data_IF_938730962401
#
_entry.id   IF_938730962401
#
_cell.length_a   1.000
_cell.length_b   1.000
_cell.length_c   1.000
_cell.angle_alpha   90.00
_cell.angle_beta   90.00
_cell.angle_gamma   90.00
#
_symmetry.space_group_name_H-M   'P 1'
#
loop_
_entity.id
_entity.type
_entity.pdbx_description
1 polymer ?
#
# COMPACT_ATOMS: atom_id res chain seq x y z
N UNK A 1 -14.99 2.23 -79.51
CA UNK A 1 -13.46 1.81 -79.27
C UNK A 1 -13.89 0.70 -78.42
N UNK A 2 -13.69 0.11 -78.17
CA UNK A 2 -13.93 -1.26 -77.74
C UNK A 2 -12.90 -1.39 -76.22
N UNK A 3 -13.94 -2.10 -75.12
CA UNK A 3 -12.94 -2.50 -73.87
C UNK A 3 -14.27 -2.49 -72.92
N UNK A 4 -15.16 -3.89 -72.48
CA UNK A 4 -14.76 -4.75 -71.88
C UNK A 4 -14.74 -4.24 -70.06
N UNK A 5 -15.79 -5.51 -69.73
CA UNK A 5 -15.98 -5.33 -68.32
C UNK A 5 -17.17 -5.25 -67.56
N UNK A 6 -17.62 -6.87 -67.54
CA UNK A 6 -18.74 -7.50 -66.80
C UNK A 6 -18.65 -7.55 -65.49
N UNK A 7 -19.96 -7.07 -64.81
CA UNK A 7 -20.46 -7.57 -63.52
C UNK A 7 -19.96 -8.21 -62.27
N UNK A 8 -20.20 -7.92 -61.01
CA UNK A 8 -20.57 -8.56 -59.75
C UNK A 8 -19.88 -7.20 -58.73
N UNK A 9 -20.44 -6.64 -57.98
CA UNK A 9 -20.37 -6.41 -56.74
C UNK A 9 -21.84 -6.16 -56.13
N UNK A 10 -21.84 -7.19 -55.08
CA UNK A 10 -23.52 -7.62 -54.22
C UNK A 10 -23.15 -6.10 -53.27
N UNK A 11 -24.33 -6.03 -52.72
CA UNK A 11 -25.14 -5.00 -51.88
C UNK A 11 -24.11 -5.58 -50.36
N UNK A 12 -23.72 -4.94 -49.87
CA UNK A 12 -23.72 -5.38 -48.44
C UNK A 12 -23.83 -4.30 -47.57
N UNK A 13 -24.87 -4.23 -46.45
CA UNK A 13 -25.04 -3.23 -45.92
C UNK A 13 -24.19 -3.05 -44.69
N UNK A 14 -24.53 -1.62 -43.97
CA UNK A 14 -23.84 -0.95 -42.64
C UNK A 14 -23.48 -2.11 -41.56
N UNK A 15 -22.80 -1.87 -41.68
CA UNK A 15 -22.49 -1.58 -39.80
C UNK A 15 -21.53 -0.94 -39.21
N UNK A 16 -21.50 0.26 -38.75
CA UNK A 16 -20.20 1.55 -38.15
C UNK A 16 -19.44 0.09 -37.71
N UNK A 17 -18.11 -0.03 -38.02
CA UNK A 17 -17.34 -0.63 -37.50
C UNK A 17 -17.15 -0.24 -35.57
N UNK A 18 -17.44 -1.10 -34.72
CA UNK A 18 -16.79 -0.64 -33.70
C UNK A 18 -15.67 -0.77 -33.52
N UNK A 19 -15.04 -0.02 -33.64
CA UNK A 19 -13.56 0.37 -33.10
C UNK A 19 -13.47 -0.26 -31.63
N UNK A 20 -13.14 -1.31 -31.44
CA UNK A 20 -13.34 -2.34 -30.17
C UNK A 20 -11.54 -1.49 -29.57
N UNK A 21 -11.66 -0.62 -29.23
CA UNK A 21 -10.48 -0.07 -28.51
C UNK A 21 -9.88 -1.40 -27.85
N UNK A 22 -8.97 -1.70 -28.09
CA UNK A 22 -8.71 -2.93 -26.78
C UNK A 22 -8.87 -2.36 -25.67
N UNK A 23 -9.57 -2.95 -24.80
CA UNK A 23 -9.93 -3.05 -23.17
C UNK A 23 -8.21 -3.91 -22.94
N UNK A 24 -7.37 -2.50 -22.67
CA UNK A 24 -5.99 -3.40 -21.98
C UNK A 24 -6.84 -4.21 -20.98
N UNK A 25 -5.91 -5.33 -21.22
CA UNK A 25 -6.47 -6.82 -20.38
C UNK A 25 -5.64 -6.13 -19.02
N UNK A 26 -6.98 -5.56 -17.76
CA UNK A 26 -6.71 -5.48 -16.61
C UNK A 26 -5.28 -6.33 -16.23
N UNK A 27 -4.61 -6.09 -15.78
CA UNK A 27 -3.42 -6.98 -15.62
C UNK A 27 -2.66 -7.03 -14.01
N UNK A 28 -3.78 -7.55 -13.69
CA UNK A 28 -3.72 -8.20 -11.94
C UNK A 28 -2.72 -8.81 -12.09
N UNK A 29 -1.50 -8.55 -11.35
CA UNK A 29 -0.67 -9.13 -10.84
C UNK A 29 -0.55 -9.51 -9.00
N UNK A 30 -1.21 -10.77 -8.84
CA UNK A 30 -0.88 -11.40 -7.74
C UNK A 30 0.05 -12.36 -7.47
N UNK A 31 0.83 -12.01 -6.84
CA UNK A 31 2.13 -12.84 -6.66
C UNK A 31 1.86 -13.40 -5.01
N UNK A 32 2.41 -14.72 -5.16
CA UNK A 32 1.65 -15.50 -3.64
C UNK A 32 3.13 -16.32 -3.56
N UNK A 33 3.99 -15.90 -1.95
CA UNK A 33 5.38 -16.65 -1.76
C UNK A 33 5.40 -17.12 -0.18
N UNK A 34 6.08 -18.19 -0.03
CA UNK A 34 6.12 -18.57 1.48
C UNK A 34 7.88 -18.74 1.96
N UNK A 35 8.40 -18.47 2.64
CA UNK A 35 9.78 -18.66 3.58
C UNK A 35 10.04 -19.23 4.29
N UNK A 36 10.18 -19.91 4.99
CA UNK A 36 10.68 -20.55 6.08
C UNK A 36 11.92 -20.04 6.77
N UNK A 37 12.87 -19.87 6.20
CA UNK A 37 14.10 -19.72 6.86
C UNK A 37 14.99 -19.06 5.48
N UNK A 38 15.37 -17.96 5.90
CA UNK A 38 16.64 -17.21 4.71
C UNK A 38 16.50 -15.96 4.18
N UNK A 39 15.93 -15.52 3.25
CA UNK A 39 16.10 -14.12 2.16
C UNK A 39 14.91 -14.51 1.44
N UNK A 40 14.03 -13.76 1.21
CA UNK A 40 13.12 -13.69 0.06
C UNK A 40 12.85 -12.44 -0.74
N UNK A 41 13.31 -11.72 -2.00
CA UNK A 41 12.67 -11.16 -2.38
C UNK A 41 11.44 -11.02 -3.37
N UNK A 42 10.25 -10.41 -3.41
CA UNK A 42 9.51 -10.39 -4.27
C UNK A 42 9.19 -9.31 -4.85
N UNK A 43 9.09 -8.97 -6.00
CA UNK A 43 8.52 -7.73 -6.72
C UNK A 43 7.13 -7.73 -7.45
N UNK A 44 6.39 -6.94 -8.08
CA UNK A 44 5.09 -7.09 -8.83
C UNK A 44 5.10 -5.64 -9.08
N UNK A 45 4.67 -5.56 -10.12
CA UNK A 45 4.59 -4.27 -11.61
C UNK A 45 3.63 -4.80 -11.99
N UNK A 46 2.64 -4.37 -12.27
CA UNK A 46 1.29 -3.97 -13.68
C UNK A 46 0.95 -2.17 -13.63
N UNK A 47 -0.30 -2.65 -14.97
CA UNK A 47 -0.23 -0.94 -15.78
C UNK A 47 -1.25 -0.53 -14.73
N UNK A 48 -2.49 -1.99 -13.88
CA UNK A 48 -3.61 -1.67 -13.52
C UNK A 48 -3.43 -1.98 -11.73
N UNK A 49 -3.73 -3.20 -11.37
CA UNK A 49 -3.37 -3.19 -10.01
C UNK A 49 -2.68 -4.36 -10.10
N UNK A 50 -1.43 -3.82 -8.96
CA UNK A 50 -0.08 -4.80 -8.08
C UNK A 50 -0.14 -5.46 -6.71
N UNK A 51 -0.42 -6.66 -6.71
CA UNK A 51 -0.28 -6.97 -5.20
C UNK A 51 0.11 -8.47 -5.18
N UNK A 52 0.29 -8.72 -3.55
CA UNK A 52 0.13 -9.89 -3.23
C UNK A 52 0.57 -10.24 -1.90
N UNK A 53 0.20 -11.50 -1.46
CA UNK A 53 0.63 -12.27 -0.37
C UNK A 53 2.06 -12.66 -0.38
N UNK A 54 2.86 -12.24 0.91
CA UNK A 54 4.04 -12.85 1.40
C UNK A 54 4.18 -13.58 3.01
N UNK A 55 4.72 -14.13 2.88
CA UNK A 55 4.48 -14.95 4.43
C UNK A 55 6.00 -15.43 4.72
N UNK A 56 6.53 -15.19 5.85
CA UNK A 56 7.45 -15.64 6.91
C UNK A 56 7.87 -15.64 7.24
N UNK A 57 8.51 -17.09 7.93
CA UNK A 57 8.92 -17.41 9.18
C UNK A 57 10.40 -17.10 8.97
N UNK A 58 10.80 -16.68 10.12
CA UNK A 58 12.21 -16.72 10.62
C UNK A 58 13.30 -15.99 9.23
N UNK A 59 13.45 -15.40 8.78
CA UNK A 59 13.91 -14.56 7.59
C UNK A 59 13.99 -13.39 7.33
N UNK A 60 14.58 -12.60 6.06
CA UNK A 60 14.39 -11.43 5.68
C UNK A 60 13.93 -11.53 4.56
N UNK A 61 12.89 -10.80 4.26
CA UNK A 61 11.62 -10.30 3.50
C UNK A 61 11.63 -9.51 2.83
N UNK A 62 11.68 -8.93 1.71
CA UNK A 62 11.90 -8.05 1.21
C UNK A 62 10.78 -7.56 -0.27
N UNK A 63 9.76 -6.91 -0.01
CA UNK A 63 8.20 -6.92 -0.96
C UNK A 63 8.30 -5.56 -1.75
N UNK A 64 8.11 -5.60 -2.75
CA UNK A 64 7.88 -4.10 -3.85
C UNK A 64 6.73 -4.60 -4.78
N UNK A 65 5.63 -3.03 -4.42
CA UNK A 65 4.20 -3.39 -5.55
C UNK A 65 4.29 -2.41 -6.27
N UNK A 66 4.53 -1.90 -7.39
CA UNK A 66 4.41 -0.96 -8.00
C UNK A 66 3.36 -1.24 -8.97
N UNK A 67 2.26 -0.29 -9.00
CA UNK A 67 1.38 0.10 -10.04
C UNK A 67 0.92 1.43 -10.92
N UNK A 68 -0.06 1.29 -12.37
CA UNK A 68 -0.44 2.31 -12.51
C UNK A 68 -2.08 2.97 -11.33
N UNK A 69 -2.51 1.99 -11.37
CA UNK A 69 -4.01 2.21 -10.69
C UNK A 69 -3.61 1.87 -8.80
N UNK A 70 -3.83 0.91 -8.47
CA UNK A 70 -3.63 0.17 -7.26
C UNK A 70 -2.61 -0.70 -6.77
N UNK A 71 -1.76 -0.59 -6.25
CA UNK A 71 -0.38 -0.87 -5.26
C UNK A 71 -0.80 -1.64 -3.93
N UNK A 72 -0.75 -2.66 -3.85
CA UNK A 72 -0.82 -3.26 -2.51
C UNK A 72 -0.68 -4.98 -2.36
N UNK A 73 -0.55 -4.71 -0.96
CA UNK A 73 -0.22 -6.54 -0.16
C UNK A 73 -0.48 -6.71 1.15
N UNK A 74 -0.61 -8.20 1.46
CA UNK A 74 -0.39 -8.80 2.45
C UNK A 74 0.71 -9.13 2.98
N UNK A 75 1.65 -8.67 4.24
CA UNK A 75 2.93 -9.61 4.28
C UNK A 75 2.72 -9.45 5.68
N UNK A 76 3.09 -10.93 5.93
CA UNK A 76 3.03 -11.62 7.44
C UNK A 76 4.47 -12.14 7.45
N UNK A 77 4.99 -11.79 8.96
CA UNK A 77 6.10 -12.13 9.67
C UNK A 77 6.71 -12.33 10.43
N UNK A 78 7.08 -13.63 10.68
CA UNK A 78 7.01 -14.23 12.40
C UNK A 78 9.11 -13.93 12.78
N UNK A 79 9.31 -13.74 14.07
CA UNK A 79 10.93 -14.00 14.21
C UNK A 79 11.80 -13.40 12.80
N UNK A 80 11.75 -12.23 12.18
CA UNK A 80 12.39 -12.06 11.16
C UNK A 80 12.88 -10.08 11.12
N UNK A 81 13.35 -9.99 9.79
CA UNK A 81 13.38 -8.77 9.33
C UNK A 81 12.30 -8.26 7.65
N UNK A 82 11.51 -7.80 7.59
CA UNK A 82 10.16 -7.48 6.86
C UNK A 82 10.91 -5.56 6.69
N UNK A 83 10.58 -5.94 5.07
CA UNK A 83 10.41 -4.63 4.38
C UNK A 83 9.34 -4.78 3.07
N UNK A 84 8.64 -3.54 2.94
CA UNK A 84 8.01 -3.23 2.07
C UNK A 84 7.88 -1.91 1.52
N UNK A 85 7.69 -2.36 0.28
CA UNK A 85 7.48 -0.81 -0.13
C UNK A 85 6.04 -1.32 -1.43
N UNK A 86 5.01 0.09 -1.26
CA UNK A 86 3.92 -0.03 -1.84
C UNK A 86 3.78 1.47 -2.98
N UNK A 87 4.30 1.38 -4.29
CA UNK A 87 4.04 2.50 -4.78
C UNK A 87 2.45 2.84 -5.61
N UNK A 88 1.86 3.36 -6.37
CA UNK A 88 1.15 3.43 -7.38
C UNK A 88 0.53 4.91 -7.73
N UNK A 89 0.10 5.18 -8.84
CA UNK A 89 -0.60 6.51 -9.43
C UNK A 89 -1.59 6.95 -8.13
N UNK A 90 -2.71 5.81 -8.03
CA UNK A 90 -3.87 6.73 -7.67
C UNK A 90 -3.67 6.24 -6.10
N UNK A 91 -3.99 4.66 -5.79
CA UNK A 91 -4.05 4.18 -4.23
C UNK A 91 -2.85 3.44 -4.12
N UNK A 92 -2.34 3.62 -3.00
CA UNK A 92 -1.06 2.66 -2.36
C UNK A 92 -0.92 2.38 -1.30
N UNK A 93 -1.61 0.91 -0.63
CA UNK A 93 -1.51 0.82 0.82
C UNK A 93 -1.40 -1.02 1.16
N UNK A 94 -1.33 -1.65 1.81
CA UNK A 94 -1.57 -2.78 2.38
C UNK A 94 -1.62 -3.36 3.99
N UNK A 95 -1.54 -4.30 3.99
CA UNK A 95 -1.80 -4.97 5.60
C UNK A 95 -0.49 -5.80 5.49
N UNK A 96 0.39 -5.31 6.68
CA UNK A 96 1.40 -5.89 7.11
C UNK A 96 1.55 -6.29 8.76
N UNK A 97 1.72 -7.54 9.20
CA UNK A 97 1.40 -8.09 10.07
C UNK A 97 3.10 -9.01 10.59
N UNK A 98 3.30 -8.57 11.67
CA UNK A 98 4.63 -9.28 12.11
C UNK A 98 4.69 -9.36 13.72
N UNK A 99 5.45 -10.58 14.32
CA UNK A 99 5.67 -10.97 15.39
C UNK A 99 6.80 -11.18 15.39
N UNK A 100 7.81 -11.05 17.21
CA UNK A 100 9.04 -10.71 17.51
C UNK A 100 9.80 -10.22 15.39
N UNK A 101 9.48 -9.36 15.53
CA UNK A 101 10.23 -8.71 13.86
C UNK A 101 10.20 -7.67 13.65
N UNK A 102 11.17 -7.20 12.91
CA UNK A 102 11.61 -5.93 12.44
C UNK A 102 10.37 -5.29 11.25
N UNK A 103 9.85 -4.15 11.01
CA UNK A 103 8.72 -4.50 9.90
C UNK A 103 9.28 -2.70 9.60
N UNK A 104 9.61 -2.65 8.21
CA UNK A 104 9.84 -1.53 7.46
C UNK A 104 8.49 -1.32 6.32
N UNK A 105 7.67 -0.14 6.81
CA UNK A 105 6.26 -0.08 5.81
C UNK A 105 6.88 1.03 4.79
N UNK A 106 6.23 1.16 3.38
CA UNK A 106 6.67 3.10 2.93
C UNK A 106 5.02 2.45 2.15
N UNK A 107 4.07 3.15 1.85
CA UNK A 107 3.21 3.35 1.17
C UNK A 107 3.66 4.58 0.36
N UNK A 108 3.39 4.51 -1.15
CA UNK A 108 3.80 6.32 -1.98
C UNK A 108 2.37 5.94 -2.97
N UNK A 109 1.71 7.38 -2.79
CA UNK A 109 0.93 7.54 -4.26
C UNK A 109 0.22 8.60 -4.31
N UNK A 110 -0.22 9.10 -5.64
CA UNK A 110 -0.40 10.06 -6.36
C UNK A 110 -1.80 10.50 -5.25
N UNK A 111 -2.55 9.79 -4.77
CA UNK A 111 -4.03 10.34 -4.21
C UNK A 111 -4.22 9.72 -3.27
N UNK A 112 -4.04 8.29 -3.11
CA UNK A 112 -4.50 7.80 -1.67
C UNK A 112 -3.24 7.01 -1.04
N UNK A 113 -2.65 6.93 -0.35
CA UNK A 113 -1.91 6.21 0.75
C UNK A 113 -1.56 5.57 1.82
N UNK A 114 -2.07 4.79 2.13
CA UNK A 114 -1.96 4.30 3.44
C UNK A 114 -2.22 2.67 3.52
N UNK A 115 -2.71 2.05 5.30
CA UNK A 115 -2.54 0.78 4.93
C UNK A 115 -2.56 0.13 6.36
N UNK A 116 -3.02 -1.33 6.81
CA UNK A 116 -3.07 -1.61 8.24
C UNK A 116 -1.28 -2.33 8.44
N UNK A 117 -1.08 -2.20 9.78
CA UNK A 117 0.10 -2.60 10.15
C UNK A 117 0.15 -2.80 11.51
N UNK A 118 0.09 -4.12 11.73
CA UNK A 118 0.32 -5.09 13.61
C UNK A 118 1.18 -5.52 13.30
N UNK A 119 2.57 -5.03 14.94
CA UNK A 119 3.01 -5.36 15.39
C UNK A 119 2.78 -6.16 16.91
N UNK A 120 3.56 -7.50 17.00
CA UNK A 120 3.59 -7.65 18.50
C UNK A 120 5.42 -7.91 18.77
N UNK A 121 5.90 -7.93 19.64
CA UNK A 121 7.00 -7.50 20.48
C UNK A 121 8.06 -7.35 19.69
N UNK A 122 7.80 -6.07 18.53
CA UNK A 122 8.59 -5.53 17.39
C UNK A 122 9.16 -4.21 17.46
N UNK A 123 9.59 -4.14 16.09
CA UNK A 123 10.49 -2.83 15.98
C UNK A 123 9.59 -2.25 14.57
N UNK A 124 8.71 -1.48 14.78
CA UNK A 124 7.60 -1.47 13.37
C UNK A 124 8.08 0.37 12.80
N UNK A 125 8.39 0.39 11.79
CA UNK A 125 8.51 1.81 11.29
C UNK A 125 7.00 1.75 9.79
N UNK A 126 6.38 2.61 10.17
CA UNK A 126 5.40 2.99 8.81
C UNK A 126 5.82 4.56 8.24
N UNK A 127 5.84 4.49 7.04
CA UNK A 127 5.92 5.50 5.92
C UNK A 127 4.67 5.83 4.96
N UNK A 128 3.48 6.58 5.11
CA UNK A 128 3.12 6.70 3.92
C UNK A 128 3.10 7.80 3.35
N UNK A 129 3.03 8.18 2.31
CA UNK A 129 3.44 9.51 1.10
C UNK A 129 2.32 9.85 0.63
N UNK A 130 1.57 10.87 0.04
CA UNK A 130 0.33 10.98 -1.03
C UNK A 130 0.19 12.31 -1.22
N UNK A 131 -0.44 12.59 -2.72
CA UNK A 131 -0.84 13.80 -2.95
C UNK A 131 -1.56 14.22 -2.15
N UNK A 132 -2.82 13.69 -2.36
CA UNK A 132 -4.24 14.27 -1.67
C UNK A 132 -4.07 13.90 0.15
N UNK A 133 -4.45 12.25 -0.17
CA UNK A 133 -4.56 11.94 1.37
C UNK A 133 -3.60 10.91 2.07
N UNK A 134 -3.20 10.76 3.06
CA UNK A 134 -1.84 9.89 3.83
C UNK A 134 -2.51 9.43 4.92
N UNK A 135 -3.03 8.26 5.11
CA UNK A 135 -3.58 7.58 6.56
C UNK A 135 -2.96 6.03 6.54
N UNK A 136 -3.17 5.47 7.83
CA UNK A 136 -3.32 3.97 8.12
C UNK A 136 -3.79 4.14 9.48
N UNK A 137 -3.66 2.70 9.77
CA UNK A 137 -4.21 1.84 10.72
C UNK A 137 -2.62 1.44 11.28
N UNK A 138 -1.95 1.98 12.59
CA UNK A 138 -0.95 1.06 13.20
C UNK A 138 -1.22 0.54 14.22
N UNK A 139 -0.98 -0.65 14.95
CA UNK A 139 -0.76 -1.06 15.86
C UNK A 139 0.29 -1.65 16.77
N UNK A 140 0.69 -1.39 17.49
CA UNK A 140 1.74 -2.01 17.99
C UNK A 140 1.32 -2.49 19.92
N UNK A 141 1.80 -4.01 20.04
CA UNK A 141 2.09 -4.32 21.57
C UNK A 141 3.19 -4.69 21.86
N UNK A 142 3.88 -4.35 22.85
CA UNK A 142 4.96 -5.04 23.63
C UNK A 142 6.31 -4.24 23.09
N UNK A 143 6.53 -2.84 22.17
CA UNK A 143 7.29 -2.81 21.33
C UNK A 143 7.61 -1.62 20.97
N UNK A 144 8.33 -1.40 20.12
CA UNK A 144 8.78 0.26 19.35
C UNK A 144 7.83 0.82 18.35
N UNK A 145 7.26 1.73 18.08
CA UNK A 145 6.57 2.19 17.05
C UNK A 145 7.12 3.49 16.55
N UNK A 146 6.95 3.24 14.80
CA UNK A 146 7.43 4.94 14.61
C UNK A 146 6.24 4.84 13.28
N UNK A 147 5.44 6.24 13.47
CA UNK A 147 4.81 6.13 11.86
C UNK A 147 5.28 7.37 11.72
N UNK A 148 5.06 8.04 10.34
CA UNK A 148 4.86 9.16 9.83
C UNK A 148 3.91 9.30 8.46
N UNK A 149 3.22 10.51 8.14
CA UNK A 149 2.11 10.41 7.42
C UNK A 149 2.62 11.62 6.52
N UNK A 150 2.39 12.16 5.56
CA UNK A 150 2.80 12.91 4.88
C UNK A 150 1.53 13.57 3.78
N UNK A 151 0.77 14.27 3.86
CA UNK A 151 -0.07 14.55 2.20
C UNK A 151 0.02 16.09 1.88
N UNK A 152 -0.23 16.51 0.67
CA UNK A 152 -0.52 17.57 -0.08
C UNK A 152 -2.35 18.57 1.21
N UNK A 153 -3.30 16.98 1.23
CA UNK A 153 -4.28 17.55 1.74
C UNK A 153 -4.58 17.10 2.85
N UNK A 154 -4.62 16.12 3.37
CA UNK A 154 -5.29 15.34 4.66
C UNK A 154 -4.30 14.26 5.25
N UNK A 155 -3.44 14.79 6.48
CA UNK A 155 -2.50 13.45 6.86
C UNK A 155 -3.27 12.85 8.45
N UNK A 156 -3.34 12.00 7.92
CA UNK A 156 -4.10 11.43 9.30
C UNK A 156 -3.71 9.38 9.96
N UNK A 157 -4.08 9.16 10.46
CA UNK A 157 -4.15 8.11 10.72
C UNK A 157 -4.44 7.26 12.68
N UNK A 158 -4.87 6.16 12.63
CA UNK A 158 -5.53 5.83 14.35
C UNK A 158 -3.90 4.80 14.56
N UNK A 159 -3.32 5.05 15.48
CA UNK A 159 -2.65 4.24 15.87
C UNK A 159 -2.77 3.87 17.39
N UNK A 160 -2.55 2.73 17.83
CA UNK A 160 -3.06 1.82 19.05
C UNK A 160 -1.47 1.31 19.63
N UNK A 161 -0.71 1.35 20.89
CA UNK A 161 -0.04 1.16 21.06
C UNK A 161 -0.48 0.50 22.89
N UNK A 162 -0.41 -0.92 22.74
CA UNK A 162 0.29 -1.52 24.29
C UNK A 162 1.54 -1.19 24.66
N UNK A 163 2.36 -1.22 25.81
CA UNK A 163 3.07 -1.27 26.38
C UNK A 163 4.34 -0.90 25.52
N UNK A 164 3.90 0.00 25.39
CA UNK A 164 5.13 0.42 23.44
C UNK A 164 5.51 2.18 23.42
N UNK A 165 6.68 2.24 22.95
CA UNK A 165 6.93 3.14 22.56
C UNK A 165 6.49 3.72 21.20
N UNK A 166 5.99 4.74 21.17
CA UNK A 166 5.36 5.34 20.33
C UNK A 166 5.66 6.78 19.97
N UNK A 167 5.79 7.16 18.40
CA UNK A 167 6.19 8.02 17.77
C UNK A 167 5.22 8.52 16.43
N UNK A 168 4.37 9.35 16.41
CA UNK A 168 3.62 9.72 15.48
C UNK A 168 4.22 11.34 14.66
N UNK A 169 4.35 11.45 13.49
CA UNK A 169 4.22 12.59 12.98
C UNK A 169 3.17 12.52 11.77
N UNK A 170 2.28 13.66 11.65
CA UNK A 170 1.45 13.91 10.62
C UNK A 170 1.87 15.28 10.12
N UNK A 171 2.01 15.48 8.78
CA UNK A 171 2.60 16.95 7.86
C UNK A 171 1.24 16.88 6.93
N UNK A 172 0.41 17.67 6.88
CA UNK A 172 -0.35 18.36 5.52
C UNK A 172 -0.35 19.43 5.51
N UNK A 173 -0.75 20.30 3.76
CA UNK A 173 -0.73 21.73 3.37
C UNK A 173 -2.33 22.19 3.89
N UNK A 174 -2.90 21.13 4.15
CA UNK A 174 -4.66 21.37 4.88
C UNK A 174 -4.41 21.17 6.21
N UNK A 175 -4.93 19.66 6.17
CA UNK A 175 -5.39 19.12 7.96
C UNK A 175 -4.77 17.95 8.53
N UNK A 176 -3.77 18.12 9.41
CA UNK A 176 -3.00 16.87 9.96
C UNK A 176 -3.70 16.43 11.28
N UNK A 177 -4.56 15.14 11.41
CA UNK A 177 -5.02 14.82 12.29
C UNK A 177 -4.89 13.45 12.59
N UNK A 178 -5.39 12.51 13.46
CA UNK A 178 -5.09 11.49 13.88
C UNK A 178 -5.29 10.71 15.19
N UNK A 179 -5.88 9.93 15.34
CA UNK A 179 -6.42 9.13 16.99
C UNK A 179 -5.14 8.29 17.59
N UNK A 180 -4.37 8.95 18.68
CA UNK A 180 -3.59 7.64 19.45
C UNK A 180 -4.44 7.45 20.43
N UNK A 181 -4.06 5.58 20.83
CA UNK A 181 -4.74 5.24 21.86
C UNK A 181 -3.08 4.65 22.24
N UNK A 182 -3.11 5.12 23.53
CA UNK A 182 -1.58 3.89 24.44
C UNK A 182 -2.31 3.42 25.60
N UNK A 183 -2.33 2.82 25.83
CA UNK A 183 -2.19 1.85 27.24
C UNK A 183 -0.95 1.22 26.99
N UNK A 184 -0.34 1.26 28.63
CA UNK A 184 1.14 1.69 29.00
C UNK A 184 2.00 2.14 28.36
N UNK A 185 1.74 3.28 27.63
CA UNK A 185 2.52 3.54 26.40
C UNK A 185 2.69 5.37 26.82
N UNK A 186 4.16 5.36 25.65
CA UNK A 186 4.86 6.64 26.00
C UNK A 186 4.92 7.24 24.54
N UNK A 187 3.22 8.20 23.69
CA UNK A 187 3.16 8.80 23.01
C UNK A 187 4.00 9.94 22.62
N UNK A 188 4.83 10.03 21.40
CA UNK A 188 5.15 11.48 21.03
C UNK A 188 4.61 11.94 19.41
N UNK A 189 4.16 13.08 19.64
CA UNK A 189 2.96 13.28 18.45
C UNK A 189 4.00 14.38 17.79
N UNK A 190 4.14 14.45 16.49
CA UNK A 190 4.29 15.94 16.03
C UNK A 190 3.64 16.54 14.60
N UNK A 191 3.02 17.49 14.32
CA UNK A 191 2.58 17.96 13.37
C UNK A 191 1.07 17.65 13.50
N UNK A 192 0.51 16.69 14.08
CA UNK A 192 -0.89 16.68 13.99
C UNK A 192 -1.35 17.67 14.47
N UNK A 193 -2.19 18.72 14.20
CA UNK A 193 -2.71 19.38 14.94
C UNK A 193 -4.39 19.09 15.27
N UNK A 194 -4.76 17.75 15.06
CA UNK A 194 -5.87 17.69 15.77
C UNK A 194 -6.10 16.23 16.27
N UNK A 195 -5.12 16.08 16.61
CA UNK A 195 -4.64 14.37 17.40
C UNK A 195 -5.24 13.75 18.65
N UNK A 196 -6.48 13.56 18.68
CA UNK A 196 -6.97 12.59 19.77
C UNK A 196 -6.34 11.38 20.89
N UNK A 197 -5.94 11.84 22.06
CA UNK A 197 -4.95 11.21 22.54
C UNK A 197 -5.36 10.46 23.95
N UNK A 198 -5.79 9.26 24.05
CA UNK A 198 -6.46 8.83 24.89
C UNK A 198 -5.14 7.79 25.26
N UNK A 199 -5.01 7.80 26.55
CA UNK A 199 -3.90 7.11 27.24
C UNK A 199 -5.23 6.62 28.87
N UNK A 200 -4.55 4.94 28.49
CA UNK A 200 -5.43 4.72 29.95
C UNK A 200 -4.58 3.36 30.48
#
# INVERSE_FOLDING_TARGET
MDHYGNVAAERKLRTPGSKRRPEASASRLVAASVLAHGKLRTSCSSGDEAGGVVQAADGKLRTSCTSGDEAGGVVQAAHGKLRTSCSSGDEAGGVVQAADARLRTSCTSGDEAGGVVQAADGKLRTSCTSGDEAGGVVQAAHGKLRTSCSSGDEAGGVVQAADARLRTSCTSGDEAGGVVQAADAKPRLHGCRSAACMAW
#
